data_IF_496897141439
#
_entry.id   IF_496897141439
#
_cell.length_a   1.000
_cell.length_b   1.000
_cell.length_c   1.000
_cell.angle_alpha   90.00
_cell.angle_beta   90.00
_cell.angle_gamma   90.00
#
_symmetry.space_group_name_H-M   'P 1'
#
loop_
_entity.id
_entity.type
_entity.pdbx_description
1 polymer ?
#
# COMPACT_ATOMS: atom_id res chain seq x y z
N UNK A 1 28.26 -62.45 -32.84
CA UNK A 1 27.04 -62.89 -33.90
C UNK A 1 25.63 -63.33 -33.68
N UNK A 2 24.71 -62.27 -32.73
CA UNK A 2 23.57 -62.48 -31.89
C UNK A 2 22.63 -61.34 -33.17
N UNK A 3 21.92 -61.63 -33.69
CA UNK A 3 20.53 -61.07 -34.44
C UNK A 3 19.53 -61.04 -32.93
N UNK A 4 19.66 -59.61 -32.87
CA UNK A 4 18.09 -59.41 -31.84
C UNK A 4 17.12 -59.09 -32.96
N UNK A 5 16.33 -59.82 -33.19
CA UNK A 5 14.72 -59.82 -33.95
C UNK A 5 14.10 -58.69 -33.77
N UNK A 6 13.93 -57.32 -34.52
CA UNK A 6 13.09 -56.85 -34.82
C UNK A 6 11.60 -56.91 -34.39
N UNK A 7 11.10 -57.36 -33.71
CA UNK A 7 9.32 -57.11 -33.61
C UNK A 7 8.54 -57.51 -32.59
N UNK A 8 8.28 -56.52 -32.03
CA UNK A 8 7.12 -56.04 -30.89
C UNK A 8 7.51 -54.91 -30.22
N UNK A 9 7.25 -53.68 -30.85
CA UNK A 9 6.98 -52.31 -30.35
C UNK A 9 5.77 -51.47 -31.28
N UNK A 10 4.77 -52.03 -31.84
CA UNK A 10 3.31 -51.17 -32.86
C UNK A 10 2.40 -51.12 -31.69
N UNK A 11 2.23 -51.73 -30.15
CA UNK A 11 1.36 -51.94 -29.76
C UNK A 11 0.88 -50.56 -28.83
N UNK A 12 1.96 -49.97 -28.55
CA UNK A 12 2.21 -48.60 -27.60
C UNK A 12 2.31 -47.34 -28.11
N UNK A 13 2.41 -46.92 -29.85
CA UNK A 13 3.15 -45.94 -30.25
C UNK A 13 1.26 -45.20 -30.33
N UNK A 14 0.11 -45.76 -30.05
CA UNK A 14 -1.12 -45.36 -30.65
C UNK A 14 -2.17 -44.66 -29.14
N UNK A 15 -1.51 -44.89 -28.07
CA UNK A 15 -2.42 -44.38 -26.88
C UNK A 15 -1.70 -42.92 -26.55
N UNK A 16 -2.81 -41.90 -27.54
CA UNK A 16 -2.69 -40.76 -27.30
C UNK A 16 -2.88 -40.57 -25.79
N UNK A 17 -1.70 -39.74 -25.10
CA UNK A 17 -2.33 -39.08 -23.76
C UNK A 17 -3.73 -38.92 -23.82
N UNK A 18 -4.68 -39.29 -22.69
CA UNK A 18 -6.11 -38.95 -23.48
C UNK A 18 -5.94 -37.37 -22.20
N UNK A 19 -6.40 -36.43 -23.28
CA UNK A 19 -6.59 -35.30 -23.29
C UNK A 19 -6.92 -34.34 -21.44
N UNK A 20 -6.02 -34.24 -21.08
CA UNK A 20 -6.38 -33.63 -20.10
C UNK A 20 -6.90 -32.15 -19.66
N UNK A 21 -8.33 -32.34 -20.16
CA UNK A 21 -9.12 -30.84 -20.44
C UNK A 21 -9.01 -31.13 -18.36
N UNK A 22 -8.09 -30.03 -17.76
CA UNK A 22 -8.14 -29.70 -16.51
C UNK A 22 -9.52 -28.91 -16.18
N UNK A 23 -9.61 -27.79 -15.39
CA UNK A 23 -10.33 -26.62 -15.70
C UNK A 23 -10.48 -25.98 -16.58
N UNK A 24 -9.71 -26.30 -17.51
CA UNK A 24 -9.64 -25.55 -19.16
C UNK A 24 -11.45 -25.09 -19.51
N UNK A 25 -11.66 -26.22 -20.03
CA UNK A 25 -13.73 -26.17 -20.43
C UNK A 25 -14.43 -25.40 -19.71
N UNK A 26 -14.45 -25.24 -18.41
CA UNK A 26 -14.69 -24.94 -17.02
C UNK A 26 -14.40 -23.16 -17.40
N UNK A 27 -13.52 -22.47 -17.31
CA UNK A 27 -12.75 -21.58 -17.29
C UNK A 27 -13.06 -21.15 -18.86
N UNK A 28 -13.10 -21.62 -19.85
CA UNK A 28 -13.84 -21.20 -21.17
C UNK A 28 -15.31 -21.07 -20.78
N UNK A 29 -16.03 -22.01 -20.57
CA UNK A 29 -17.60 -21.52 -20.54
C UNK A 29 -17.99 -20.37 -19.94
N UNK A 30 -16.78 -20.09 -18.59
CA UNK A 30 -16.93 -19.17 -17.78
C UNK A 30 -16.80 -17.81 -18.53
N UNK A 31 -15.63 -18.11 -19.15
CA UNK A 31 -15.31 -16.83 -19.96
C UNK A 31 -16.40 -16.30 -21.17
N UNK A 32 -16.99 -16.73 -21.55
CA UNK A 32 -17.94 -16.97 -22.72
C UNK A 32 -19.55 -16.69 -22.00
N UNK A 33 -19.47 -17.08 -20.97
CA UNK A 33 -20.87 -16.69 -19.72
C UNK A 33 -20.41 -15.10 -19.56
N UNK A 34 -19.28 -14.90 -19.56
CA UNK A 34 -19.00 -13.09 -19.01
C UNK A 34 -18.76 -12.45 -20.55
N UNK A 35 -19.04 -13.24 -21.68
CA UNK A 35 -18.83 -12.41 -22.92
C UNK A 35 -17.65 -12.03 -23.59
N UNK A 36 -16.23 -12.40 -22.77
CA UNK A 36 -14.95 -11.93 -22.80
C UNK A 36 -14.57 -11.54 -24.40
N UNK A 37 -14.54 -12.68 -24.81
CA UNK A 37 -14.33 -13.24 -26.32
C UNK A 37 -15.18 -11.68 -27.20
N UNK A 38 -16.33 -12.30 -27.16
CA UNK A 38 -17.85 -10.87 -28.10
C UNK A 38 -17.59 -9.63 -27.87
N UNK A 39 -16.84 -8.98 -26.45
CA UNK A 39 -16.46 -8.12 -26.18
C UNK A 39 -15.40 -7.75 -26.68
N UNK A 40 -14.31 -8.36 -26.33
CA UNK A 40 -13.10 -7.81 -27.00
C UNK A 40 -13.13 -7.75 -28.41
N UNK A 41 -13.89 -8.52 -29.39
CA UNK A 41 -14.12 -8.50 -30.65
C UNK A 41 -14.44 -7.22 -31.04
N UNK A 42 -15.75 -7.05 -30.59
CA UNK A 42 -16.37 -6.12 -31.21
C UNK A 42 -15.46 -4.41 -30.77
N UNK A 43 -14.38 -4.60 -29.89
CA UNK A 43 -14.20 -3.27 -29.59
C UNK A 43 -12.35 -2.69 -30.34
N UNK A 44 -12.53 -4.02 -31.24
CA UNK A 44 -11.33 -3.58 -31.49
C UNK A 44 -11.10 -4.44 -33.25
N UNK A 45 -9.92 -3.45 -33.87
CA UNK A 45 -9.86 -3.47 -35.27
C UNK A 45 -9.48 -4.93 -35.76
N UNK A 46 -9.61 -5.69 -36.56
CA UNK A 46 -9.35 -7.09 -37.09
C UNK A 46 -9.34 -7.55 -38.05
N UNK A 47 -8.88 -9.00 -38.85
CA UNK A 47 -9.02 -8.37 -40.49
C UNK A 47 -10.05 -10.03 -40.37
N UNK A 48 -10.49 -10.39 -40.15
CA UNK A 48 -11.84 -11.39 -40.35
C UNK A 48 -11.25 -12.51 -41.35
N UNK A 49 -10.64 -12.26 -42.38
CA UNK A 49 -10.77 -13.19 -43.57
C UNK A 49 -8.88 -13.87 -43.19
N UNK A 50 -8.10 -12.58 -43.00
CA UNK A 50 -6.85 -13.14 -42.62
C UNK A 50 -6.54 -14.04 -41.42
N UNK A 51 -7.47 -13.41 -40.11
CA UNK A 51 -7.03 -14.03 -39.01
C UNK A 51 -8.03 -15.45 -38.47
N UNK A 52 -6.81 -16.48 -38.14
CA UNK A 52 -7.56 -17.44 -38.56
C UNK A 52 -8.32 -17.79 -36.63
N UNK A 53 -7.20 -17.02 -35.54
CA UNK A 53 -8.06 -16.85 -34.19
C UNK A 53 -8.26 -15.14 -34.29
N UNK A 54 -10.07 -14.75 -33.65
CA UNK A 54 -10.06 -13.81 -33.35
C UNK A 54 -9.22 -12.93 -32.21
N UNK A 55 -8.89 -11.89 -31.99
CA UNK A 55 -8.10 -11.21 -30.98
C UNK A 55 -8.62 -11.54 -29.30
N UNK A 56 -10.49 -11.51 -29.30
CA UNK A 56 -10.97 -11.65 -28.49
C UNK A 56 -10.79 -13.54 -27.72
N UNK A 57 -10.66 -14.68 -29.13
CA UNK A 57 -10.15 -15.77 -29.01
C UNK A 57 -9.04 -16.12 -28.48
N UNK A 58 -7.83 -15.09 -28.76
CA UNK A 58 -6.08 -14.99 -28.42
C UNK A 58 -6.76 -14.18 -27.11
N UNK A 59 -7.30 -13.81 -26.33
CA UNK A 59 -7.30 -13.28 -25.46
C UNK A 59 -7.72 -14.45 -24.17
N UNK A 60 -8.59 -14.89 -24.59
CA UNK A 60 -9.20 -16.49 -24.36
C UNK A 60 -8.49 -17.35 -24.08
N UNK A 61 -7.84 -17.55 -24.49
CA UNK A 61 -6.25 -18.12 -24.68
C UNK A 61 -5.24 -18.16 -23.35
N UNK A 62 -5.21 -16.88 -23.29
CA UNK A 62 -4.32 -16.36 -22.33
C UNK A 62 -5.18 -16.10 -21.12
N UNK A 63 -5.94 -15.96 -20.72
CA UNK A 63 -6.95 -16.28 -19.59
C UNK A 63 -6.99 -17.83 -19.02
N UNK A 64 -7.47 -18.90 -20.04
CA UNK A 64 -7.13 -19.84 -19.88
C UNK A 64 -5.83 -20.44 -19.46
N UNK A 65 -5.18 -20.30 -19.91
CA UNK A 65 -3.36 -20.55 -19.55
C UNK A 65 -3.23 -19.75 -18.41
N UNK A 66 -3.29 -18.74 -18.22
CA UNK A 66 -3.10 -18.02 -16.72
C UNK A 66 -3.90 -18.93 -15.54
N UNK A 67 -4.85 -19.10 -15.75
CA UNK A 67 -5.50 -20.37 -14.58
C UNK A 67 -5.62 -21.69 -14.71
N UNK A 68 -4.64 -22.14 -15.70
CA UNK A 68 -4.63 -23.65 -15.59
C UNK A 68 -2.87 -23.90 -15.68
N UNK A 69 -2.30 -23.39 -16.66
CA UNK A 69 -1.03 -23.98 -16.54
C UNK A 69 0.33 -23.14 -16.32
N UNK A 70 -0.46 -21.40 -16.74
CA UNK A 70 0.43 -20.39 -15.84
C UNK A 70 1.59 -20.44 -16.50
N UNK A 71 1.89 -20.78 -17.39
CA UNK A 71 3.36 -20.99 -18.83
C UNK A 71 3.74 -19.54 -18.85
N UNK A 72 4.93 -19.28 -19.29
CA UNK A 72 5.13 -17.24 -20.23
C UNK A 72 4.79 -17.58 -21.42
N UNK A 73 4.30 -16.32 -22.08
CA UNK A 73 3.89 -16.65 -23.20
C UNK A 73 4.70 -16.64 -24.43
N UNK A 74 5.73 -17.47 -24.61
CA UNK A 74 6.55 -17.95 -25.51
C UNK A 74 6.09 -19.50 -24.99
N UNK A 75 5.69 -19.97 -24.50
CA UNK A 75 5.12 -21.64 -23.97
C UNK A 75 4.41 -22.07 -24.21
N UNK A 76 3.38 -20.74 -24.32
CA UNK A 76 1.55 -21.21 -23.96
C UNK A 76 1.48 -22.36 -25.57
N UNK A 77 2.05 -22.36 -26.24
CA UNK A 77 1.80 -23.42 -27.55
C UNK A 77 1.96 -24.80 -26.95
N UNK A 78 3.32 -25.07 -26.12
CA UNK A 78 3.59 -26.12 -25.60
C UNK A 78 2.56 -26.61 -24.26
N UNK A 79 1.96 -25.57 -24.09
CA UNK A 79 1.19 -25.92 -23.11
C UNK A 79 -0.40 -26.65 -23.35
N UNK A 80 -0.19 -26.61 -24.55
CA UNK A 80 -1.91 -27.17 -25.20
C UNK A 80 -1.50 -28.50 -26.34
N UNK A 81 -0.17 -29.28 -25.64
CA UNK A 81 0.14 -30.35 -26.10
C UNK A 81 -0.33 -31.48 -26.06
N UNK A 82 -1.30 -31.66 -24.77
CA UNK A 82 -2.19 -32.71 -24.82
C UNK A 82 -3.65 -32.30 -24.59
N UNK A 83 -3.79 -30.89 -25.01
CA UNK A 83 -5.41 -30.34 -24.74
C UNK A 83 -5.78 -30.54 -26.18
N UNK A 84 -7.26 -30.74 -26.49
CA UNK A 84 -8.52 -30.59 -27.30
C UNK A 84 -8.29 -28.96 -27.74
N UNK A 85 -7.50 -28.77 -28.64
CA UNK A 85 -7.30 -26.96 -28.63
C UNK A 85 -8.96 -26.91 -29.78
N UNK A 86 -9.32 -27.92 -30.60
CA UNK A 86 -10.85 -28.03 -31.38
C UNK A 86 -11.57 -27.57 -30.27
N UNK A 87 -12.02 -28.58 -29.08
CA UNK A 87 -12.68 -27.90 -28.28
C UNK A 87 -12.43 -26.81 -27.83
N UNK A 88 -11.43 -26.47 -27.44
CA UNK A 88 -11.37 -25.28 -26.52
C UNK A 88 -11.78 -24.06 -27.06
N UNK A 89 -11.09 -23.57 -28.45
CA UNK A 89 -10.91 -22.88 -28.78
C UNK A 89 -11.33 -22.62 -30.50
N UNK A 90 -12.20 -24.06 -30.75
CA UNK A 90 -12.34 -24.07 -32.52
C UNK A 90 -12.61 -24.75 -33.39
N UNK A 91 -13.13 -24.60 -34.62
CA UNK A 91 -12.95 -25.91 -35.45
C UNK A 91 -11.78 -25.90 -35.87
N UNK A 92 -11.31 -26.90 -36.31
CA UNK A 92 -9.74 -26.62 -37.45
C UNK A 92 -8.56 -25.68 -36.08
N UNK A 93 -8.36 -25.19 -35.22
CA UNK A 93 -8.06 -25.06 -34.33
C UNK A 93 -6.71 -25.37 -33.86
N UNK A 94 -5.27 -25.60 -34.06
CA UNK A 94 -4.39 -26.51 -33.58
C UNK A 94 -3.48 -25.59 -32.95
N UNK A 95 -2.29 -26.31 -31.80
CA UNK A 95 -1.41 -26.11 -31.06
C UNK A 95 -0.43 -24.93 -31.72
N UNK A 96 -0.35 -25.01 -32.78
CA UNK A 96 0.79 -23.83 -33.42
C UNK A 96 0.15 -22.80 -34.35
N UNK A 97 -1.55 -22.65 -33.72
CA UNK A 97 -1.90 -21.41 -34.24
C UNK A 97 -1.98 -20.46 -32.90
N UNK A 98 -1.06 -21.10 -31.61
CA UNK A 98 -1.26 -20.69 -30.41
C UNK A 98 0.02 -19.98 -29.94
N UNK A 99 0.71 -19.65 -31.20
CA UNK A 99 2.46 -19.18 -30.82
C UNK A 99 1.84 -17.55 -29.93
N UNK A 100 3.20 -17.41 -29.12
CA UNK A 100 3.69 -15.93 -28.93
C UNK A 100 3.25 -14.77 -29.77
N UNK A 101 3.65 -15.08 -30.85
CA UNK A 101 3.39 -13.75 -32.16
C UNK A 101 1.63 -13.31 -32.82
N UNK A 102 1.33 -14.59 -32.63
CA UNK A 102 -0.18 -14.59 -32.52
C UNK A 102 -0.73 -14.24 -31.50
N UNK A 103 -0.80 -14.72 -30.19
CA UNK A 103 -1.28 -13.75 -28.81
C UNK A 103 -0.90 -12.75 -28.79
N UNK A 104 0.83 -12.19 -28.87
CA UNK A 104 1.42 -11.09 -28.80
C UNK A 104 0.29 -9.83 -29.27
N UNK A 105 0.43 -9.99 -30.79
CA UNK A 105 -0.39 -9.55 -31.57
C UNK A 105 -2.32 -8.78 -30.90
N UNK A 106 -2.58 -10.36 -30.20
CA UNK A 106 -3.79 -9.95 -29.43
C UNK A 106 -3.78 -9.16 -28.49
N UNK A 107 -2.53 -9.16 -28.02
CA UNK A 107 -2.47 -7.85 -26.63
C UNK A 107 -2.36 -6.67 -27.53
N UNK A 108 -1.58 -6.89 -28.49
CA UNK A 108 -1.39 -5.08 -29.35
C UNK A 108 -3.35 -4.57 -29.98
N UNK A 109 -4.20 -5.53 -30.30
CA UNK A 109 -5.46 -5.38 -30.35
C UNK A 109 -6.22 -4.79 -28.92
N UNK A 110 -5.91 -5.30 -28.34
CA UNK A 110 -6.34 -5.02 -26.87
C UNK A 110 -5.95 -4.20 -26.33
N UNK A 111 -4.45 -2.89 -26.28
CA UNK A 111 -4.32 -2.16 -25.80
C UNK A 111 -4.54 -0.96 -27.07
N UNK A 112 -4.58 -1.67 -28.50
CA UNK A 112 -5.34 -0.40 -29.56
C UNK A 112 -6.81 -0.22 -28.57
N UNK A 113 -7.82 -1.29 -28.55
CA UNK A 113 -9.13 -0.72 -28.37
C UNK A 113 -9.30 -0.25 -26.75
N UNK A 114 -8.00 -0.34 -26.38
CA UNK A 114 -8.80 0.53 -24.66
C UNK A 114 -8.62 -0.71 -23.56
N UNK A 115 -7.69 -1.16 -23.24
CA UNK A 115 -7.77 -2.24 -22.00
C UNK A 115 -8.41 -1.95 -20.89
N UNK A 116 -8.44 -0.90 -20.35
CA UNK A 116 -9.07 -0.89 -19.31
C UNK A 116 -10.59 -0.38 -19.81
N UNK A 117 -11.20 0.07 -20.69
CA UNK A 117 -12.26 -0.01 -21.33
C UNK A 117 -13.18 -1.15 -21.46
N UNK A 118 -12.12 -1.94 -22.07
CA UNK A 118 -12.95 -2.95 -22.74
C UNK A 118 -13.23 -3.94 -21.04
N UNK A 119 -12.03 -3.91 -20.08
CA UNK A 119 -12.36 -4.98 -18.77
C UNK A 119 -13.71 -4.03 -18.33
N UNK A 120 -13.99 -3.18 -17.94
CA UNK A 120 -14.78 -2.35 -17.77
C UNK A 120 -16.18 -2.91 -18.29
N UNK A 121 -16.40 -3.34 -19.52
CA UNK A 121 -17.59 -3.22 -20.31
C UNK A 121 -17.75 -4.73 -20.19
N UNK A 122 -16.44 -5.87 -19.94
CA UNK A 122 -16.53 -7.16 -19.51
C UNK A 122 -17.42 -7.26 -18.40
N UNK A 123 -16.57 -6.55 -17.03
CA UNK A 123 -17.19 -6.62 -15.98
C UNK A 123 -18.81 -5.83 -15.79
N UNK A 124 -18.98 -4.50 -16.55
CA UNK A 124 -20.41 -4.54 -16.45
C UNK A 124 -21.15 -5.83 -17.15
N UNK A 125 -21.00 -6.28 -17.82
CA UNK A 125 -21.89 -7.84 -18.37
C UNK A 125 -21.37 -8.73 -17.96
N UNK A 126 -20.65 -8.57 -17.11
CA UNK A 126 -20.90 -10.00 -15.92
C UNK A 126 -21.51 -9.40 -14.56
N UNK A 127 -21.99 -7.88 -14.00
CA UNK A 127 -22.29 -7.70 -13.22
C UNK A 127 -24.20 -7.58 -13.90
N UNK A 128 -24.91 -7.63 -15.15
CA UNK A 128 -25.76 -7.55 -15.43
C UNK A 128 -26.34 -8.88 -15.24
N UNK A 129 -25.68 -10.12 -15.52
CA UNK A 129 -26.07 -11.12 -15.46
C UNK A 129 -26.10 -11.52 -14.00
N UNK A 130 -25.40 -11.14 -13.27
CA UNK A 130 -25.21 -11.90 -11.63
C UNK A 130 -26.12 -10.68 -10.89
N UNK A 131 -26.72 -11.11 -9.56
CA UNK A 131 -26.73 -10.34 -8.84
C UNK A 131 -26.24 -9.57 -7.91
N UNK A 132 -25.26 -9.05 -7.86
CA UNK A 132 -23.51 -8.58 -7.26
C UNK A 132 -24.45 -7.33 -6.49
N UNK A 133 -24.10 -7.11 -5.38
CA UNK A 133 -24.22 -6.56 -4.34
C UNK A 133 -22.94 -5.38 -4.43
N UNK A 134 -23.35 -3.39 -4.43
CA UNK A 134 -22.55 -2.59 -5.04
C UNK A 134 -22.70 -1.50 -3.81
N UNK A 135 -23.54 -1.83 -2.86
CA UNK A 135 -23.57 -0.74 -1.91
C UNK A 135 -22.36 -0.39 -1.06
N UNK A 136 -21.25 -1.28 -0.53
CA UNK A 136 -20.47 -1.24 -0.47
C UNK A 136 -18.74 -1.48 -1.77
N UNK A 137 -18.06 -0.30 -1.84
CA UNK A 137 -17.46 -0.60 -2.84
C UNK A 137 -15.81 0.06 -2.39
N UNK A 138 -15.01 -0.94 -2.76
CA UNK A 138 -13.48 -0.64 -1.93
C UNK A 138 -12.60 -0.18 -3.14
N UNK A 139 -11.67 0.94 -2.85
CA UNK A 139 -10.83 0.69 -4.04
C UNK A 139 -9.60 1.05 -3.51
N UNK A 140 -8.52 0.18 -4.18
CA UNK A 140 -7.30 0.49 -3.29
C UNK A 140 -6.18 0.08 -4.50
N UNK A 141 -5.28 0.89 -4.68
CA UNK A 141 -3.96 0.60 -5.23
C UNK A 141 -3.07 -0.74 -4.96
N UNK A 142 -2.29 -1.04 -6.01
CA UNK A 142 -1.67 -1.82 -5.69
C UNK A 142 -0.36 -2.03 -6.45
N UNK A 143 0.84 -2.40 -6.60
CA UNK A 143 1.86 -2.17 -7.29
C UNK A 143 2.68 -3.59 -7.97
N UNK A 144 3.14 -4.07 -8.99
CA UNK A 144 3.87 -5.19 -9.44
C UNK A 144 5.10 -4.84 -9.89
N UNK A 145 6.30 -5.20 -9.10
CA UNK A 145 7.46 -5.03 -9.53
C UNK A 145 8.10 -5.60 -10.83
N UNK A 146 8.54 -5.20 -11.66
CA UNK A 146 9.23 -6.10 -12.50
C UNK A 146 10.41 -5.35 -13.22
N UNK A 147 11.37 -6.36 -14.03
CA UNK A 147 12.45 -6.50 -14.20
C UNK A 147 12.34 -6.31 -16.03
N UNK A 148 13.53 -5.67 -16.17
CA UNK A 148 14.06 -5.14 -17.96
C UNK A 148 14.39 -3.95 -18.25
N UNK A 149 15.15 -3.90 -19.61
CA UNK A 149 15.84 -2.18 -19.93
C UNK A 149 14.12 -2.05 -20.41
N UNK A 150 13.10 -1.33 -19.52
CA UNK A 150 12.06 -0.56 -19.93
C UNK A 150 12.24 0.97 -20.54
N UNK A 151 12.61 1.03 -21.67
CA UNK A 151 13.04 2.32 -22.18
C UNK A 151 12.17 3.20 -22.25
N UNK A 152 12.33 4.37 -21.60
CA UNK A 152 11.33 5.60 -21.35
C UNK A 152 10.98 6.08 -22.83
N UNK A 153 10.14 6.11 -23.18
CA UNK A 153 9.20 6.32 -24.18
C UNK A 153 9.17 7.91 -24.32
N UNK A 154 9.97 8.56 -24.51
CA UNK A 154 9.66 10.11 -25.25
C UNK A 154 8.72 10.48 -26.16
N UNK A 155 7.66 10.43 -25.52
CA UNK A 155 6.42 10.62 -26.53
C UNK A 155 6.89 11.82 -26.95
N UNK A 156 6.91 11.76 -28.47
CA UNK A 156 6.74 12.66 -29.54
C UNK A 156 5.02 12.47 -30.03
N UNK A 157 4.21 12.52 -29.27
CA UNK A 157 2.74 12.67 -28.94
C UNK A 157 2.57 13.66 -27.99
N UNK A 158 1.91 14.52 -28.85
CA UNK A 158 1.52 15.91 -28.27
C UNK A 158 0.64 15.72 -27.35
N UNK A 159 0.85 16.77 -26.15
CA UNK A 159 -0.60 16.68 -25.22
C UNK A 159 -1.62 16.28 -25.38
N UNK A 160 -2.35 15.55 -24.18
CA UNK A 160 -3.73 14.94 -24.41
C UNK A 160 -4.19 15.88 -24.08
N UNK A 161 -4.68 16.68 -25.85
CA UNK A 161 -6.18 17.69 -25.02
C UNK A 161 -7.28 17.12 -24.74
N UNK A 162 -7.79 17.79 -23.76
CA UNK A 162 -9.55 16.66 -23.60
C UNK A 162 -10.19 16.67 -24.62
N UNK A 163 -10.11 15.75 -25.46
CA UNK A 163 -10.97 15.10 -26.76
C UNK A 163 -10.67 14.03 -27.65
N UNK A 164 -11.62 12.87 -27.37
CA UNK A 164 -11.18 11.21 -28.22
C UNK A 164 -9.80 11.13 -28.28
N UNK A 165 -9.32 10.13 -26.71
CA UNK A 165 -8.69 8.62 -27.31
C UNK A 165 -8.62 7.90 -28.71
N UNK A 166 -7.94 8.56 -29.28
CA UNK A 166 -8.24 7.23 -30.62
C UNK A 166 -6.60 7.19 -30.19
N UNK A 167 -6.44 5.57 -30.55
CA UNK A 167 -5.98 4.38 -30.09
C UNK A 167 -4.11 5.09 -30.80
N UNK A 168 -4.01 6.15 -31.51
CA UNK A 168 -2.77 6.42 -32.06
C UNK A 168 -1.90 7.70 -30.89
N UNK A 169 -2.80 7.79 -29.79
CA UNK A 169 -2.94 8.85 -29.08
C UNK A 169 -2.74 8.82 -27.33
N UNK A 170 -2.56 7.27 -27.19
CA UNK A 170 -2.90 6.57 -26.21
C UNK A 170 -1.41 6.75 -25.66
N UNK A 171 -0.75 7.29 -24.40
CA UNK A 171 0.36 6.84 -24.26
C UNK A 171 0.42 5.77 -23.10
N UNK A 172 1.35 4.71 -23.39
CA UNK A 172 1.78 3.32 -22.76
C UNK A 172 2.42 3.39 -21.58
N UNK A 173 1.40 2.52 -20.83
CA UNK A 173 1.89 2.85 -19.25
C UNK A 173 3.69 2.53 -19.25
N UNK A 174 4.32 3.38 -18.48
CA UNK A 174 5.36 3.08 -18.12
C UNK A 174 5.93 3.15 -16.65
N UNK A 175 6.47 1.56 -17.14
CA UNK A 175 7.40 1.47 -15.55
C UNK A 175 7.70 2.06 -14.88
N UNK A 176 7.68 2.93 -14.26
CA UNK A 176 8.76 3.85 -12.77
C UNK A 176 9.41 3.51 -11.92
N UNK A 177 9.98 3.99 -11.18
CA UNK A 177 10.75 4.06 -9.55
C UNK A 177 9.52 4.91 -9.42
N UNK A 178 8.76 4.20 -7.99
CA UNK A 178 7.66 4.96 -7.23
C UNK A 178 7.89 4.26 -5.38
N UNK A 179 6.77 4.46 -4.88
CA UNK A 179 7.00 3.99 -3.56
C UNK A 179 6.67 2.51 -3.75
N UNK A 180 7.79 1.38 -3.51
CA UNK A 180 7.76 -0.29 -3.68
C UNK A 180 7.13 -0.32 -2.49
N UNK A 181 5.79 -1.32 -2.43
CA UNK A 181 4.71 -1.82 -1.34
C UNK A 181 5.65 -3.62 -1.15
N UNK A 182 6.31 -3.78 -1.98
CA UNK A 182 7.42 -5.27 -1.93
C UNK A 182 8.81 -4.66 -1.39
N UNK A 183 9.34 -3.47 -1.04
CA UNK A 183 10.48 -2.98 -0.53
C UNK A 183 11.82 -3.27 -1.37
N UNK A 184 11.17 -3.10 -2.93
CA UNK A 184 12.16 -3.00 -3.95
C UNK A 184 12.41 -1.63 -4.17
N UNK A 185 13.11 -0.19 -3.87
CA UNK A 185 13.51 0.63 -4.34
C UNK A 185 13.97 0.52 -5.68
N UNK A 186 14.56 -0.61 -5.96
CA UNK A 186 15.84 -0.05 -7.15
C UNK A 186 15.17 -0.81 -8.20
N UNK A 187 13.75 -1.79 -8.10
CA UNK A 187 13.45 -2.04 -9.55
C UNK A 187 11.91 -1.04 -10.17
N UNK A 188 11.47 -1.33 -11.27
CA UNK A 188 10.81 -0.07 -11.87
C UNK A 188 9.21 -0.84 -11.16
N UNK A 189 7.86 -0.03 -11.09
CA UNK A 189 6.90 -0.83 -10.62
C UNK A 189 5.70 -0.54 -12.01
N UNK A 190 4.67 -0.81 -11.83
CA UNK A 190 3.53 -0.51 -12.43
C UNK A 190 2.25 -0.69 -11.43
N UNK A 191 1.39 0.30 -11.49
CA UNK A 191 0.03 0.33 -10.71
C UNK A 191 -1.12 -0.32 -11.21
N UNK A 192 -1.48 -1.10 -10.50
CA UNK A 192 -2.89 -1.55 -10.70
C UNK A 192 -4.13 -0.79 -9.48
N UNK A 193 -4.30 -0.35 -10.52
CA UNK A 193 -6.33 0.57 -9.65
C UNK A 193 -7.29 -0.52 -9.37
N UNK A 194 -7.80 -1.10 -8.58
CA UNK A 194 -8.80 -1.84 -8.42
C UNK A 194 -9.98 -1.14 -7.58
N UNK A 195 -10.97 -1.42 -8.04
CA UNK A 195 -12.69 -1.17 -7.84
C UNK A 195 -13.09 -2.27 -7.88
N UNK A 196 -13.63 -2.63 -6.33
CA UNK A 196 -14.37 -3.66 -6.12
C UNK A 196 -15.49 -3.41 -5.11
N UNK A 197 -16.91 -4.50 -5.23
CA UNK A 197 -17.27 -4.62 -3.99
C UNK A 197 -16.81 -5.32 -2.94
N UNK A 198 -17.82 -5.37 -1.60
CA UNK A 198 -17.19 -6.50 -0.38
C UNK A 198 -17.11 -7.70 -0.89
N UNK A 199 -17.67 -8.62 -1.63
CA UNK A 199 -16.62 -9.76 -2.61
C UNK A 199 -15.59 -9.97 -2.51
N UNK A 200 -15.03 -8.74 -3.19
CA UNK A 200 -13.81 -8.65 -3.99
C UNK A 200 -14.23 -8.74 -5.43
N UNK A 201 -15.44 -8.58 -6.20
CA UNK A 201 -16.03 -8.63 -7.70
C UNK A 201 -15.37 -7.32 -8.01
N UNK A 202 -14.57 -7.38 -9.03
CA UNK A 202 -14.07 -6.18 -9.32
C UNK A 202 -15.27 -5.57 -10.10
N UNK A 203 -15.85 -4.05 -9.92
CA UNK A 203 -16.63 -3.27 -10.85
C UNK A 203 -15.52 -2.56 -11.80
N UNK A 204 -14.61 -1.82 -11.41
CA UNK A 204 -13.06 -1.50 -12.42
C UNK A 204 -11.74 -1.40 -12.30
N UNK A 205 -11.13 -1.80 -12.87
CA UNK A 205 -9.80 -1.81 -13.13
C UNK A 205 -9.28 -1.45 -14.44
N UNK A 206 -7.74 -0.90 -13.95
CA UNK A 206 -6.67 -0.15 -14.92
C UNK A 206 -5.27 -0.68 -14.60
N UNK A 207 -4.43 -0.32 -15.03
CA UNK A 207 -3.12 -0.22 -14.93
C UNK A 207 -2.50 1.04 -15.41
N UNK A 208 -1.61 1.60 -14.76
CA UNK A 208 -0.83 3.12 -14.27
C UNK A 208 0.67 3.23 -14.24
N UNK A 209 0.76 4.23 -14.71
CA UNK A 209 2.59 4.58 -14.13
C UNK A 209 2.85 4.37 -12.54
N UNK A 210 3.77 3.49 -12.34
CA UNK A 210 4.41 3.26 -11.16
C UNK A 210 4.62 4.47 -10.53
N UNK A 211 4.55 5.29 -10.49
CA UNK A 211 4.83 6.77 -9.64
C UNK A 211 3.47 7.21 -9.78
N UNK A 212 2.61 7.06 -9.99
CA UNK A 212 0.98 7.10 -9.57
C UNK A 212 0.95 7.54 -7.90
N UNK A 213 0.53 8.65 -6.86
CA UNK A 213 0.19 8.49 -5.59
C UNK A 213 -1.49 8.74 -5.81
N UNK A 214 -1.22 7.26 -4.56
CA UNK A 214 -2.62 7.29 -4.15
C UNK A 214 -4.15 8.57 -4.11
N UNK A 215 -3.23 9.38 -3.57
CA UNK A 215 -3.92 10.55 -3.35
C UNK A 215 -4.71 11.12 -4.53
N UNK A 216 -3.89 11.13 -5.65
CA UNK A 216 -4.52 11.18 -7.16
C UNK A 216 -5.26 10.10 -8.17
N UNK A 217 -5.06 9.00 -7.71
CA UNK A 217 -5.50 7.58 -7.66
C UNK A 217 -6.73 7.60 -7.64
N UNK A 218 -6.96 8.21 -6.30
CA UNK A 218 -8.83 8.14 -5.49
C UNK A 218 -9.47 9.72 -6.37
N UNK A 219 -8.61 10.43 -6.47
CA UNK A 219 -9.38 11.61 -7.42
C UNK A 219 -9.84 11.49 -8.84
N UNK A 220 -8.84 10.52 -9.51
CA UNK A 220 -8.96 10.14 -10.78
C UNK A 220 -10.48 9.08 -10.74
N UNK A 221 -10.57 7.93 -9.54
CA UNK A 221 -11.51 7.31 -9.52
C UNK A 221 -12.58 8.01 -9.35
N UNK A 222 -12.92 8.82 -8.55
CA UNK A 222 -13.83 9.33 -8.63
C UNK A 222 -14.55 10.10 -9.59
N UNK A 223 -13.54 10.38 -10.30
CA UNK A 223 -14.17 10.93 -11.85
C UNK A 223 -14.74 9.91 -12.59
N UNK A 224 -14.29 8.92 -13.01
CA UNK A 224 -14.46 7.94 -13.64
C UNK A 224 -15.65 7.04 -12.98
N UNK A 225 -16.16 7.20 -11.95
CA UNK A 225 -17.44 6.84 -11.23
C UNK A 225 -18.10 7.36 -11.63
N UNK A 226 -18.31 8.87 -11.91
CA UNK A 226 -19.03 9.26 -12.45
C UNK A 226 -19.64 8.88 -14.13
N UNK A 227 -18.44 8.62 -15.02
CA UNK A 227 -19.01 8.19 -16.13
C UNK A 227 -19.59 6.56 -15.74
N UNK A 228 -18.93 5.86 -15.51
CA UNK A 228 -19.75 4.54 -15.14
C UNK A 228 -20.63 4.18 -14.37
N UNK A 229 -21.33 5.45 -13.80
CA UNK A 229 -22.87 5.24 -12.71
C UNK A 229 -23.07 6.25 -13.13
N UNK A 230 -24.44 6.25 -13.32
CA UNK A 230 -25.61 7.04 -12.83
C UNK A 230 -25.73 7.58 -11.68
N UNK A 231 -25.99 9.13 -11.49
CA UNK A 231 -26.21 9.31 -10.28
C UNK A 231 -26.71 9.22 -9.21
N UNK A 232 -28.26 8.35 -9.59
CA UNK A 232 -28.88 7.72 -8.75
C UNK A 232 -28.19 6.21 -8.04
N UNK A 233 -27.51 5.79 -8.51
CA UNK A 233 -26.88 4.42 -8.39
C UNK A 233 -25.69 5.30 -7.53
N UNK A 234 -25.00 6.14 -7.86
CA UNK A 234 -23.67 6.58 -6.80
C UNK A 234 -24.49 7.05 -5.43
N UNK A 235 -25.20 7.96 -5.42
CA UNK A 235 -26.00 7.91 -4.12
C UNK A 235 -26.07 6.92 -3.50
N UNK A 236 -26.75 5.72 -3.84
CA UNK A 236 -26.43 4.41 -3.06
C UNK A 236 -25.28 3.71 -2.91
N UNK A 237 -24.01 3.78 -3.44
CA UNK A 237 -22.54 3.79 -3.34
C UNK A 237 -22.21 4.29 -1.76
N UNK A 238 -21.20 3.08 -1.36
CA UNK A 238 -20.47 3.74 -0.24
C UNK A 238 -18.94 3.59 -0.55
N UNK A 239 -18.13 4.20 -1.10
CA UNK A 239 -16.96 4.17 -1.54
C UNK A 239 -16.23 4.50 0.06
N UNK A 240 -15.51 3.41 -0.15
CA UNK A 240 -14.58 2.59 0.71
C UNK A 240 -12.90 2.66 0.74
N UNK A 241 -12.08 3.84 1.03
CA UNK A 241 -10.75 3.61 0.52
C UNK A 241 -10.17 4.18 1.91
N UNK A 242 -8.74 3.85 1.74
CA UNK A 242 -7.43 4.32 3.09
C UNK A 242 -7.80 6.03 2.96
N UNK A 243 -6.50 6.38 4.10
CA UNK A 243 -6.26 7.48 4.49
C UNK A 243 -6.23 8.64 3.26
N UNK A 244 -5.73 7.89 2.16
CA UNK A 244 -5.33 8.55 1.12
C UNK A 244 -6.16 10.00 0.39
N UNK A 245 -7.74 8.82 0.47
CA UNK A 245 -8.64 9.19 0.05
C UNK A 245 -9.33 10.78 0.69
N UNK A 246 -8.52 11.19 2.08
CA UNK A 246 -8.77 11.74 2.97
C UNK A 246 -8.19 13.44 2.61
N UNK A 247 -8.29 14.36 1.97
CA UNK A 247 -7.54 15.72 1.01
C UNK A 247 -9.15 16.73 0.81
N UNK A 248 -8.60 17.66 1.13
CA UNK A 248 -9.53 18.85 1.30
C UNK A 248 -10.37 18.47 -1.00
N UNK A 249 -9.62 17.95 -1.67
CA UNK A 249 -9.88 18.33 -2.86
C UNK A 249 -10.64 17.02 -3.21
N UNK A 250 -10.58 15.86 -2.79
CA UNK A 250 -11.64 14.45 -2.87
C UNK A 250 -12.43 14.92 -2.09
N UNK A 251 -12.13 15.21 -0.64
CA UNK A 251 -13.50 15.50 0.43
C UNK A 251 -14.67 16.34 -0.74
N UNK A 252 -14.09 17.58 -1.53
CA UNK A 252 -14.85 18.29 -2.16
C UNK A 252 -15.59 17.72 -3.49
N UNK A 253 -14.52 16.91 -3.55
CA UNK A 253 -15.34 15.99 -5.28
C UNK A 253 -16.41 15.23 -4.21
N UNK A 254 -16.28 14.34 -3.31
CA UNK A 254 -17.34 12.96 -3.18
C UNK A 254 -18.83 14.10 -2.91
N UNK A 255 -18.33 15.27 -1.80
CA UNK A 255 -19.90 16.09 -1.82
C UNK A 255 -20.04 16.67 -3.10
N UNK A 256 -20.04 17.04 -3.95
CA UNK A 256 -20.04 17.83 -5.19
C UNK A 256 -20.67 17.04 -5.62
N UNK A 257 -20.60 15.44 -6.02
CA UNK A 257 -21.09 14.24 -6.67
C UNK A 257 -22.02 13.58 -5.76
N UNK A 258 -22.29 13.95 -4.67
CA UNK A 258 -23.39 13.62 -3.46
C UNK A 258 -22.78 11.65 -3.36
N UNK A 259 -21.79 11.41 -3.56
CA UNK A 259 -21.00 10.53 -2.67
C UNK A 259 -21.08 9.96 -1.48
N UNK A 260 -21.25 9.17 -0.91
CA UNK A 260 -20.96 8.76 0.40
C UNK A 260 -19.68 7.71 0.45
N UNK A 261 -18.91 7.88 1.96
CA UNK A 261 -17.13 7.52 1.91
C UNK A 261 -17.26 6.88 3.02
N UNK A 262 -16.49 6.06 3.51
CA UNK A 262 -15.97 5.76 4.64
C UNK A 262 -14.03 5.36 4.60
N UNK A 263 -13.91 6.45 5.31
CA UNK A 263 -11.99 6.05 5.32
C UNK A 263 -11.67 6.15 6.80
N UNK A 264 -10.76 6.07 6.98
CA UNK A 264 -9.79 6.28 8.09
C UNK A 264 -9.41 8.16 8.02
N UNK A 265 -9.92 8.96 8.92
CA UNK A 265 -9.40 9.66 9.30
C UNK A 265 -7.63 10.16 9.75
N UNK A 266 -6.66 10.71 8.87
CA UNK A 266 -5.30 10.62 9.27
C UNK A 266 -5.10 11.88 10.31
N UNK A 267 -4.19 11.45 11.48
CA UNK A 267 -4.23 11.97 12.53
C UNK A 267 -3.57 13.63 12.52
N UNK A 268 -3.03 13.69 10.95
CA UNK A 268 -2.72 15.51 10.82
C UNK A 268 -3.89 16.41 10.61
N UNK A 269 -4.91 15.54 10.77
CA UNK A 269 -6.40 16.12 10.85
C UNK A 269 -6.41 16.56 12.59
N UNK A 270 -6.96 18.00 13.10
CA UNK A 270 -7.00 18.83 13.75
C UNK A 270 -8.55 17.86 14.54
N UNK A 271 -9.26 17.85 13.67
CA UNK A 271 -10.75 17.13 13.91
C UNK A 271 -10.54 16.10 14.38
N UNK A 272 -9.44 14.92 14.47
CA UNK A 272 -9.05 13.68 14.83
C UNK A 272 -8.84 13.95 16.35
N UNK A 273 -7.75 14.97 16.72
CA UNK A 273 -7.98 15.19 18.12
C UNK A 273 -8.67 15.12 18.88
N UNK A 274 -9.28 16.34 18.71
CA UNK A 274 -10.66 16.61 19.11
C UNK A 274 -11.52 16.21 19.05
N UNK A 275 -12.27 14.73 18.18
CA UNK A 275 -13.21 14.14 18.18
C UNK A 275 -12.70 13.11 19.29
N UNK A 276 -11.19 12.44 19.64
CA UNK A 276 -10.89 11.53 20.25
C UNK A 276 -11.01 12.04 21.95
N UNK A 277 -10.83 13.54 22.23
CA UNK A 277 -10.60 13.86 23.37
C UNK A 277 -12.33 14.36 23.76
N UNK A 278 -13.51 14.25 23.01
CA UNK A 278 -14.85 14.13 22.75
C UNK A 278 -14.96 12.84 23.39
N UNK A 279 -14.45 12.06 22.64
CA UNK A 279 -14.96 10.81 22.90
C UNK A 279 -14.75 10.52 24.44
N UNK A 280 -13.52 10.48 24.80
CA UNK A 280 -13.09 10.17 26.11
C UNK A 280 -13.01 11.01 27.28
N UNK A 281 -13.93 12.42 26.58
CA UNK A 281 -14.77 13.19 28.26
C UNK A 281 -15.93 13.13 28.04
N UNK A 282 -16.72 12.72 26.79
CA UNK A 282 -18.10 12.45 27.41
C UNK A 282 -18.58 11.28 27.67
N UNK A 283 -17.93 10.40 27.66
CA UNK A 283 -18.11 8.62 27.83
C UNK A 283 -18.99 7.92 27.38
N UNK A 284 -19.64 8.47 26.09
CA UNK A 284 -20.56 8.18 24.58
C UNK A 284 -20.05 6.79 24.06
N UNK A 285 -19.90 5.61 24.77
CA UNK A 285 -19.49 4.39 24.09
C UNK A 285 -20.85 3.74 23.90
N UNK A 286 -20.73 2.85 22.69
CA UNK A 286 -21.20 2.11 22.28
C UNK A 286 -20.25 0.82 22.39
N UNK A 287 -21.06 -0.36 22.98
CA UNK A 287 -19.85 -1.55 23.53
C UNK A 287 -20.62 -2.21 21.72
N UNK A 288 -19.65 -3.28 20.53
CA UNK A 288 -19.48 -3.75 19.84
C UNK A 288 -18.85 -4.95 20.22
N UNK A 289 -18.29 -5.12 21.55
CA UNK A 289 -17.51 -6.23 21.58
C UNK A 289 -16.54 -7.27 20.63
N UNK A 290 -16.95 -8.50 20.89
CA UNK A 290 -15.66 -8.79 20.09
C UNK A 290 -16.10 -9.28 18.31
N UNK A 291 -15.25 -8.66 17.75
CA UNK A 291 -15.20 -8.89 16.06
C UNK A 291 -14.55 -10.13 15.36
N UNK A 292 -13.16 -10.62 16.38
CA UNK A 292 -12.78 -11.64 15.69
C UNK A 292 -13.19 -12.85 16.81
N UNK A 293 -13.59 -14.33 16.14
CA UNK A 293 -13.90 -15.31 16.98
C UNK A 293 -12.79 -16.25 17.86
N UNK A 294 -11.35 -15.56 17.66
CA UNK A 294 -10.22 -16.45 18.11
C UNK A 294 -10.49 -15.77 20.00
N UNK A 295 -10.25 -17.00 20.93
CA UNK A 295 -10.67 -16.77 22.09
C UNK A 295 -9.83 -15.85 22.82
N UNK A 296 -8.59 -14.76 22.38
CA UNK A 296 -8.12 -13.70 22.84
C UNK A 296 -8.03 -12.82 21.95
N UNK A 297 -10.02 -12.07 21.60
CA UNK A 297 -9.83 -11.06 20.60
C UNK A 297 -9.73 -9.82 21.15
N UNK A 298 -9.64 -9.10 20.53
CA UNK A 298 -9.46 -7.62 21.58
C UNK A 298 -11.41 -7.47 21.48
N UNK A 299 -11.86 -6.30 22.86
CA UNK A 299 -12.54 -6.09 22.65
C UNK A 299 -12.87 -4.81 21.73
N UNK A 300 -14.06 -4.35 21.21
CA UNK A 300 -13.98 -2.84 20.73
C UNK A 300 -15.41 -1.90 21.65
N UNK A 301 -14.99 -1.25 21.16
CA UNK A 301 -16.42 0.18 21.73
C UNK A 301 -16.02 1.40 20.02
N UNK A 302 -17.04 1.89 20.67
CA UNK A 302 -17.05 2.79 19.25
C UNK A 302 -18.05 4.50 20.16
N UNK A 303 -17.34 5.31 20.12
CA UNK A 303 -18.35 6.74 19.77
C UNK A 303 -17.89 7.41 18.44
N UNK A 304 -19.32 8.27 18.53
CA UNK A 304 -19.75 9.09 17.33
C UNK A 304 -19.37 10.39 17.83
N UNK A 305 -19.29 11.36 16.96
CA UNK A 305 -18.47 12.61 17.37
C UNK A 305 -18.95 13.21 15.20
N UNK A 306 -19.47 15.19 15.95
CA UNK A 306 -19.10 15.50 14.74
C UNK A 306 -18.30 16.26 14.75
N UNK A 307 -17.07 16.50 13.57
CA UNK A 307 -16.74 17.53 13.57
C UNK A 307 -16.45 18.35 12.05
N UNK A 308 -15.68 19.63 12.22
CA UNK A 308 -15.60 20.30 11.15
C UNK A 308 -14.24 19.78 10.29
N UNK A 309 -14.28 19.66 9.21
CA UNK A 309 -12.79 19.23 8.11
C UNK A 309 -13.19 20.53 6.93
N UNK A 310 -12.49 21.86 6.63
CA UNK A 310 -12.63 22.91 5.86
C UNK A 310 -13.45 22.86 5.41
N UNK A 311 -14.55 23.81 6.84
CA UNK A 311 -15.73 24.16 6.25
C UNK A 311 -17.18 23.89 6.51
N UNK A 312 -16.84 22.68 6.57
CA UNK A 312 -18.01 21.20 6.85
C UNK A 312 -18.01 20.33 7.54
N UNK A 313 -19.13 19.83 8.03
CA UNK A 313 -19.31 19.02 9.19
C UNK A 313 -18.99 17.51 8.31
N UNK A 314 -18.83 16.59 9.02
CA UNK A 314 -18.47 15.28 9.10
C UNK A 314 -18.60 14.71 10.07
N UNK A 315 -19.25 13.25 10.41
CA UNK A 315 -19.30 12.36 11.21
C UNK A 315 -18.58 11.40 11.03
N UNK A 316 -17.55 11.38 12.24
CA UNK A 316 -16.35 10.70 12.87
C UNK A 316 -16.80 9.51 13.83
N UNK A 317 -16.23 8.49 14.02
CA UNK A 317 -16.31 7.22 14.93
C UNK A 317 -15.50 7.02 15.12
N UNK A 318 -14.89 7.20 16.74
CA UNK A 318 -13.94 6.93 17.08
C UNK A 318 -13.32 5.18 17.94
N UNK A 319 -12.35 4.14 17.06
CA UNK A 319 -12.70 3.55 17.68
C UNK A 319 -11.85 3.42 18.71
N UNK A 320 -11.97 1.89 19.76
CA UNK A 320 -10.96 1.78 20.81
C UNK A 320 -11.10 0.52 21.01
N UNK A 321 -9.92 -0.42 20.82
CA UNK A 321 -9.83 -1.26 21.20
C UNK A 321 -8.71 -2.10 22.50
N UNK A 322 -9.13 -2.48 23.39
CA UNK A 322 -8.68 -3.15 24.36
C UNK A 322 -7.13 -3.46 24.44
N UNK A 323 -6.61 -4.16 22.94
CA UNK A 323 -5.38 -4.45 22.75
C UNK A 323 -4.75 -3.41 22.62
N UNK A 324 -5.07 -2.89 21.24
CA UNK A 324 -4.31 -1.61 21.08
C UNK A 324 -3.35 -0.54 22.20
N UNK A 325 -4.76 -0.67 23.12
CA UNK A 325 -4.57 0.51 24.31
C UNK A 325 -3.57 -0.59 25.09
N UNK A 326 -3.28 -1.99 25.82
CA UNK A 326 -1.83 -2.10 26.14
C UNK A 326 -0.96 -1.90 25.58
N UNK A 327 -0.79 -2.04 23.89
CA UNK A 327 0.34 -1.81 23.58
C UNK A 327 0.56 -0.31 23.39
N UNK A 328 -0.47 0.73 23.36
CA UNK A 328 0.34 1.89 23.68
C UNK A 328 0.48 2.39 24.91
N UNK A 329 0.56 1.84 25.95
CA UNK A 329 0.50 1.41 27.32
C UNK A 329 2.43 1.60 27.41
N UNK A 330 2.19 0.31 26.87
CA UNK A 330 3.57 -0.67 26.77
C UNK A 330 5.06 0.67 26.38
N UNK A 331 4.29 1.21 25.13
CA UNK A 331 5.08 2.25 24.18
C UNK A 331 5.65 3.38 24.92
N UNK A 332 4.36 3.78 25.79
CA UNK A 332 4.50 5.22 26.51
C UNK A 332 5.52 4.76 27.66
N UNK A 333 4.90 3.36 28.32
CA UNK A 333 6.12 3.15 29.57
C UNK A 333 7.25 2.81 28.99
N UNK A 334 7.72 2.54 27.61
CA UNK A 334 8.99 2.44 27.29
C UNK A 334 9.74 3.63 26.81
N UNK A 335 9.02 4.54 26.75
CA UNK A 335 9.10 6.13 25.85
C UNK A 335 9.52 6.96 27.34
N UNK A 336 8.58 6.80 28.70
CA UNK A 336 9.17 7.33 29.49
C UNK A 336 10.51 6.61 30.38
N UNK A 337 10.79 5.49 30.12
CA UNK A 337 11.79 4.93 30.50
C UNK A 337 13.26 5.15 29.95
N UNK A 338 13.04 5.79 28.44
CA UNK A 338 14.01 5.74 28.34
C UNK A 338 14.43 7.37 27.92
N UNK A 339 13.20 8.35 28.24
CA UNK A 339 13.43 9.49 28.51
C UNK A 339 14.36 9.63 30.16
N UNK A 340 13.89 8.58 30.63
CA UNK A 340 14.66 8.50 32.34
C UNK A 340 15.96 8.74 31.94
N UNK A 341 16.12 7.37 31.35
CA UNK A 341 17.85 7.06 31.17
C UNK A 341 18.40 8.00 30.61
N UNK A 342 17.97 8.86 29.45
CA UNK A 342 18.42 10.03 29.00
C UNK A 342 18.62 11.59 29.66
N UNK A 343 18.18 11.67 30.73
CA UNK A 343 17.96 12.49 31.86
C UNK A 343 18.83 12.06 32.50
N UNK A 344 19.40 10.73 33.43
CA UNK A 344 19.72 10.47 34.01
C UNK A 344 21.15 10.60 33.65
N UNK A 345 21.60 9.78 32.42
CA UNK A 345 22.57 10.12 31.42
C UNK A 345 23.51 11.55 31.90
N UNK A 346 22.70 12.68 30.87
CA UNK A 346 22.83 13.71 30.81
C UNK A 346 23.13 14.37 32.37
N UNK A 347 22.55 14.38 33.16
CA UNK A 347 22.68 14.12 34.71
C UNK A 347 23.91 14.10 34.88
N UNK A 348 24.36 12.78 34.77
CA UNK A 348 25.50 12.59 35.19
C UNK A 348 26.61 12.83 34.39
N UNK A 349 26.47 13.25 32.97
CA UNK A 349 27.72 13.92 32.53
C UNK A 349 28.04 15.25 33.13
N UNK A 350 26.82 15.88 33.35
CA UNK A 350 26.82 17.46 33.71
C UNK A 350 27.19 17.11 35.13
N UNK A 351 27.16 16.12 36.18
CA UNK A 351 27.92 15.70 37.57
C UNK A 351 29.34 16.03 37.35
N UNK A 352 29.39 15.47 36.23
CA UNK A 352 31.64 15.05 36.23
C UNK A 352 31.78 16.38 35.75
N UNK A 353 31.33 17.49 35.16
CA UNK A 353 32.15 18.96 35.07
C UNK A 353 32.36 19.37 36.73
N UNK A 354 33.37 20.30 36.18
CA UNK A 354 33.62 21.07 37.54
C UNK A 354 33.87 22.21 37.01
N UNK A 355 33.45 23.33 37.68
CA UNK A 355 33.00 24.60 37.25
C UNK A 355 33.70 25.84 38.47
N UNK A 356 34.04 26.60 37.49
CA UNK A 356 35.29 27.43 38.32
C UNK A 356 34.97 28.49 39.34
N UNK A 357 33.90 28.83 39.09
CA UNK A 357 32.95 29.34 40.08
C UNK A 357 31.26 28.87 40.59
N UNK A 358 30.70 29.24 41.52
CA UNK A 358 29.23 28.58 41.96
C UNK A 358 28.09 29.08 40.80
N UNK A 359 28.72 30.36 40.61
CA UNK A 359 27.71 31.04 39.28
C UNK A 359 27.52 30.30 37.82
N UNK A 360 28.40 30.05 37.66
CA UNK A 360 29.03 28.91 36.66
C UNK A 360 28.42 27.80 36.70
N UNK A 361 28.20 26.70 37.70
CA UNK A 361 27.24 26.04 38.20
C UNK A 361 25.82 26.21 38.81
N UNK A 362 25.44 27.08 38.70
CA UNK A 362 23.86 27.32 38.55
C UNK A 362 23.28 28.13 37.65
N UNK A 363 24.42 28.30 36.34
CA UNK A 363 23.73 29.00 35.08
C UNK A 363 23.92 27.50 34.17
N UNK A 364 24.72 26.62 34.16
CA UNK A 364 24.41 25.46 33.44
C UNK A 364 23.79 24.21 34.09
N UNK A 365 22.96 24.63 35.63
CA UNK A 365 22.13 23.47 36.06
C UNK A 365 20.85 24.20 35.72
N UNK A 366 20.69 25.85 35.26
CA UNK A 366 19.17 26.44 35.02
C UNK A 366 18.91 25.76 33.15
N UNK A 367 20.03 25.85 32.57
CA UNK A 367 20.29 25.13 30.95
C UNK A 367 20.10 24.19 31.39
N UNK A 368 19.93 22.66 32.07
CA UNK A 368 19.69 21.51 31.98
C UNK A 368 17.91 21.71 32.74
N UNK A 369 17.93 22.18 33.12
CA UNK A 369 16.46 22.45 33.63
C UNK A 369 15.76 22.74 32.77
N UNK A 370 16.07 23.98 32.09
CA UNK A 370 15.54 24.42 30.73
C UNK A 370 15.69 23.42 29.61
N UNK A 371 16.61 22.40 29.51
CA UNK A 371 16.37 21.44 27.92
C UNK A 371 15.56 20.37 28.65
N UNK A 372 15.06 20.24 29.72
CA UNK A 372 14.27 19.10 29.98
C UNK A 372 12.61 19.62 30.56
N UNK A 373 12.65 21.07 30.29
CA UNK A 373 11.02 21.61 31.17
C UNK A 373 9.72 20.46 30.20
N UNK A 374 9.88 20.45 29.09
CA UNK A 374 8.55 19.49 28.56
C UNK A 374 8.56 18.05 28.52
N UNK A 375 9.29 17.86 29.48
CA UNK A 375 9.65 16.12 29.71
C UNK A 375 8.76 15.78 30.52
N UNK A 376 8.34 14.63 30.52
CA UNK A 376 7.31 13.74 31.21
C UNK A 376 7.69 13.81 32.79
N UNK A 377 8.77 13.65 33.03
CA UNK A 377 9.72 13.76 34.60
C UNK A 377 9.78 15.59 34.70
N UNK A 378 9.53 15.32 36.33
CA UNK A 378 9.70 16.32 36.89
C UNK A 378 11.75 16.52 37.69
N UNK A 379 12.21 17.32 36.93
CA UNK A 379 13.66 17.60 36.83
C UNK A 379 13.82 18.42 37.98
N UNK A 380 15.30 18.22 38.82
CA UNK A 380 15.90 19.24 40.07
C UNK A 380 17.16 18.75 40.53
N UNK A 381 17.63 20.04 40.31
CA UNK A 381 19.21 19.96 40.40
C UNK A 381 19.73 21.34 41.76
N UNK A 382 20.74 21.04 42.09
CA UNK A 382 21.62 21.62 43.31
C UNK A 382 23.02 21.57 42.85
N UNK A 383 23.59 22.92 43.15
CA UNK A 383 24.86 22.64 43.17
C UNK A 383 25.69 22.70 44.92
N UNK A 384 26.49 21.60 44.91
CA UNK A 384 27.47 21.56 45.68
C UNK A 384 28.92 21.53 45.93
N UNK A 385 29.58 22.43 47.00
CA UNK A 385 30.81 22.51 46.50
C UNK A 385 31.60 21.14 46.77
N UNK A 386 32.70 21.36 46.25
CA UNK A 386 34.28 20.27 46.42
C UNK A 386 35.10 20.91 45.82
N UNK A 387 35.96 20.41 47.14
CA UNK A 387 37.20 20.88 47.24
C UNK A 387 38.04 19.99 46.67
N UNK A 388 39.38 20.02 45.78
CA UNK A 388 40.36 19.44 45.00
C UNK A 388 41.17 19.50 45.73
N UNK A 389 42.11 18.83 46.24
CA UNK A 389 43.95 18.66 46.56
C UNK A 389 44.36 18.73 45.15
N UNK A 390 45.17 19.70 44.66
CA UNK A 390 46.10 19.71 43.52
C UNK A 390 47.39 19.13 44.19
N UNK A 391 47.83 18.32 42.97
CA UNK A 391 49.17 17.84 43.01
C UNK A 391 50.14 18.74 43.23
N UNK A 392 51.26 18.93 43.82
CA UNK A 392 51.89 19.72 43.38
C UNK A 392 53.42 19.31 42.49
N UNK A 393 53.02 20.09 41.80
CA UNK A 393 53.98 19.82 40.25
C UNK A 393 55.55 20.26 40.40
N UNK A 394 55.97 19.09 41.00
CA UNK A 394 57.93 18.76 40.80
C UNK A 394 58.56 19.15 42.16
N UNK A 395 59.40 18.26 42.60
CA UNK A 395 60.60 18.54 44.11
C UNK A 395 61.27 19.59 43.08
N UNK A 396 61.24 20.73 43.63
CA UNK A 396 62.40 21.94 43.59
C UNK A 396 62.99 22.19 45.05
N UNK A 397 64.20 21.87 45.04
CA UNK A 397 65.21 21.77 46.76
C UNK A 397 65.04 23.39 47.44
N UNK A 398 64.89 23.21 48.75
CA UNK A 398 64.84 23.98 49.62
C UNK A 398 64.74 25.71 49.31
N UNK A 399 63.70 26.42 50.62
CA UNK A 399 64.06 26.83 51.61
C UNK A 399 63.03 27.66 51.97
N UNK A 400 62.63 27.61 53.46
CA UNK A 400 61.88 28.53 54.04
C UNK A 400 61.11 29.96 53.38
N UNK A 401 59.74 29.69 54.12
CA UNK A 401 58.76 30.86 54.07
C UNK A 401 57.14 30.36 53.70
N UNK A 402 56.45 30.49 54.58
CA UNK A 402 55.29 30.94 54.84
C UNK A 402 54.11 29.89 54.42
N UNK A 403 53.62 29.23 55.49
CA UNK A 403 52.82 28.01 54.99
C UNK A 403 51.32 28.93 54.78
N UNK A 404 50.63 29.63 53.27
CA UNK A 404 49.81 29.51 52.74
C UNK A 404 49.22 28.23 51.86
N UNK A 405 48.16 28.10 52.11
CA UNK A 405 47.24 26.90 51.57
C UNK A 405 46.66 28.05 50.81
N UNK A 406 46.64 28.06 49.56
CA UNK A 406 45.67 29.01 48.45
C UNK A 406 43.97 27.67 48.31
N UNK A 407 43.40 27.95 48.71
CA UNK A 407 42.08 26.98 48.64
C UNK A 407 41.34 27.51 47.15
N UNK A 408 41.25 27.35 46.43
CA UNK A 408 40.32 27.39 45.03
C UNK A 408 38.90 26.17 45.43
N UNK A 409 37.83 26.86 45.61
CA UNK A 409 36.43 25.77 45.50
C UNK A 409 36.00 25.63 44.75
N UNK A 410 36.42 24.33 43.80
CA UNK A 410 35.85 24.21 42.57
C UNK A 410 34.07 23.47 43.31
N UNK A 411 32.76 24.06 42.59
CA UNK A 411 31.43 23.73 42.62
C UNK A 411 31.41 22.53 41.86
N UNK A 412 30.53 21.50 42.22
CA UNK A 412 30.30 20.26 41.27
C UNK A 412 28.74 20.22 41.48
N UNK A 413 27.72 19.92 40.69
CA UNK A 413 26.44 19.62 40.59
C UNK A 413 26.61 18.53 41.74
N UNK A 414 26.01 18.20 42.68
CA UNK A 414 25.52 16.86 43.39
C UNK A 414 25.03 15.61 42.79
N UNK A 415 25.10 14.78 42.54
CA UNK A 415 24.06 13.68 42.23
C UNK A 415 22.47 14.26 42.30
N UNK A 416 22.32 14.37 40.70
CA UNK A 416 21.02 14.73 40.41
C UNK A 416 19.96 13.91 41.08
N UNK A 417 19.03 14.33 42.33
CA UNK A 417 18.13 13.61 43.30
C UNK A 417 17.26 12.74 42.11
N UNK A 418 16.72 11.83 42.74
CA UNK A 418 15.49 10.81 41.47
C UNK A 418 14.97 11.61 40.92
N UNK A 419 14.72 10.61 39.41
CA UNK A 419 13.50 11.29 38.37
C UNK A 419 12.30 10.59 39.28
N UNK A 420 11.06 11.26 40.16
CA UNK A 420 10.23 10.42 40.03
C UNK A 420 9.39 11.04 39.33
N UNK A 421 7.93 9.88 38.80
CA UNK A 421 7.63 9.93 37.45
C UNK A 421 6.13 10.83 37.89
#
# INVERSE_FOLDING_TARGET
>A
MIFMNESSDHFFSDVRPNPVVSGAPLIRAMCEEIGLREIVDRNVVWDRERCKLSPGERITVLVVNMLTTQNPLYRVEESFELSDCELLFGEGIVRSDLNDDCLGRGLDRLWEGGAGKIFSMIVANALTREDVDRRFTHFDTTTRTVFGEYKDEITKTGEATDGEETPKKRKPVQPKHGHSKDHRPDLKQILFKLFVNREGIPLFGEVRDGNLSDKTANGEMISELCRLFGPEELKKMVYVADSALVTGKNLMAMREREISFLSRLPENFSASGTAKTKAFTNEEWIEIGRISERTQSALYRASEQEEEIDGHPYRLVVYHSSQLDRRKEKSFATELTKEQERIVKAAGLLGLQSFSCEADAKREAENFLEQFKDAFHHVTASVLPREREIPRTTPGTTQKGGGGSERNGLCRLGPAGRAEA
#
